data_IF_651751885923
#
_entry.id   IF_651751885923
#
_cell.length_a   1.000
_cell.length_b   1.000
_cell.length_c   1.000
_cell.angle_alpha   90.00
_cell.angle_beta   90.00
_cell.angle_gamma   90.00
#
_symmetry.space_group_name_H-M   'P 1'
#
loop_
_entity.id
_entity.type
_entity.pdbx_description
1 polymer ?
#
# COMPACT_ATOMS: atom_id res chain seq x y z
N UNK A 1 -14.97 -1.75 70.71
CA UNK A 1 -15.58 -2.10 70.60
C UNK A 1 -15.62 -3.14 69.21
N UNK A 2 -14.83 -4.84 69.64
CA UNK A 2 -15.19 -5.80 69.38
C UNK A 2 -15.21 -6.09 67.57
N UNK A 3 -14.32 -7.04 67.17
CA UNK A 3 -13.96 -7.88 66.33
C UNK A 3 -14.95 -8.77 65.82
N UNK A 4 -14.56 -9.79 65.04
CA UNK A 4 -14.90 -10.55 64.13
C UNK A 4 -15.37 -11.19 62.69
N UNK A 5 -15.08 -11.26 61.89
CA UNK A 5 -14.38 -12.81 61.03
C UNK A 5 -15.64 -13.86 61.05
N UNK A 6 -16.05 -13.89 59.92
CA UNK A 6 -15.54 -15.59 58.80
C UNK A 6 -16.89 -16.32 59.47
N UNK A 7 -17.11 -17.33 58.31
CA UNK A 7 -17.70 -18.34 58.19
C UNK A 7 -19.50 -18.46 57.14
N UNK A 8 -19.99 -18.73 56.25
CA UNK A 8 -19.31 -20.25 55.43
C UNK A 8 -20.47 -20.59 54.55
N UNK A 9 -19.67 -20.74 53.26
CA UNK A 9 -20.19 -21.31 51.98
C UNK A 9 -21.85 -22.21 52.04
N UNK A 10 -22.71 -22.92 50.61
CA UNK A 10 -22.17 -23.16 49.33
C UNK A 10 -23.20 -22.55 48.61
N UNK A 11 -23.00 -23.15 47.31
CA UNK A 11 -24.35 -23.26 46.33
C UNK A 11 -23.17 -23.42 44.59
N UNK A 12 -23.61 -24.54 44.06
CA UNK A 12 -22.62 -24.85 42.98
C UNK A 12 -23.68 -24.31 41.90
N UNK A 13 -22.90 -23.73 40.94
CA UNK A 13 -23.58 -23.38 39.37
C UNK A 13 -22.57 -23.84 37.91
N UNK A 14 -22.74 -24.57 37.71
CA UNK A 14 -22.15 -25.37 36.01
C UNK A 14 -21.92 -24.06 34.90
N UNK A 15 -20.75 -24.35 33.98
CA UNK A 15 -21.04 -24.12 33.06
C UNK A 15 -20.10 -23.11 32.29
N UNK A 16 -19.42 -22.73 31.87
CA UNK A 16 -18.93 -22.64 30.32
C UNK A 16 -18.14 -22.00 30.15
N UNK A 17 -17.10 -22.94 29.12
CA UNK A 17 -15.61 -22.28 28.66
C UNK A 17 -16.11 -21.45 27.62
N UNK A 18 -16.29 -20.33 27.49
CA UNK A 18 -16.15 -19.53 26.43
C UNK A 18 -15.20 -19.50 25.32
N UNK A 19 -15.37 -20.39 24.76
CA UNK A 19 -14.57 -20.58 23.19
C UNK A 19 -14.55 -19.00 22.48
N UNK A 20 -13.80 -17.96 22.96
CA UNK A 20 -13.72 -16.99 22.16
C UNK A 20 -13.31 -17.34 20.57
N UNK A 21 -14.66 -17.25 19.76
CA UNK A 21 -14.14 -17.71 18.61
C UNK A 21 -13.90 -16.30 18.06
N UNK A 22 -12.63 -16.12 17.32
CA UNK A 22 -11.85 -14.45 16.52
C UNK A 22 -12.93 -14.95 15.42
N UNK A 23 -14.22 -14.22 15.51
CA UNK A 23 -15.05 -13.79 14.42
C UNK A 23 -14.11 -12.62 13.51
N UNK A 24 -13.52 -13.27 12.19
CA UNK A 24 -12.97 -12.33 10.96
C UNK A 24 -14.05 -11.90 10.97
N UNK A 25 -14.01 -10.43 11.70
CA UNK A 25 -14.75 -9.27 10.54
C UNK A 25 -15.15 -9.30 9.12
N UNK A 26 -15.96 -9.46 8.18
CA UNK A 26 -16.11 -9.66 6.90
C UNK A 26 -15.85 -7.80 6.72
N UNK A 27 -15.00 -7.66 5.85
CA UNK A 27 -15.23 -6.02 5.69
C UNK A 27 -16.51 -5.59 4.59
N UNK A 28 -16.51 -4.37 5.63
CA UNK A 28 -17.91 -4.06 5.37
C UNK A 28 -17.80 -2.97 4.12
N UNK A 29 -18.65 -3.19 3.11
CA UNK A 29 -18.81 -1.98 2.61
C UNK A 29 -19.02 -0.90 2.86
N UNK A 30 -18.41 0.24 2.62
CA UNK A 30 -18.98 1.96 3.05
C UNK A 30 -19.04 2.66 1.94
N UNK A 31 -19.70 2.53 0.76
CA UNK A 31 -20.22 2.50 -0.24
C UNK A 31 -18.93 2.51 -1.80
N UNK A 32 -19.54 2.55 -2.45
CA UNK A 32 -18.79 2.81 -3.97
C UNK A 32 -17.50 1.99 -4.21
N UNK A 33 -17.94 0.40 -3.71
CA UNK A 33 -16.94 -0.69 -3.37
C UNK A 33 -15.87 -0.59 -2.68
N UNK A 34 -15.43 0.50 -1.82
CA UNK A 34 -14.63 0.48 -0.42
C UNK A 34 -15.37 -0.46 0.98
N UNK A 35 -14.24 -0.87 1.38
CA UNK A 35 -14.53 -1.58 2.61
C UNK A 35 -13.73 -1.26 3.95
N UNK A 36 -14.56 -1.21 4.85
CA UNK A 36 -14.07 -1.56 6.19
C UNK A 36 -12.86 -2.33 6.73
N UNK A 37 -11.76 -1.95 6.85
CA UNK A 37 -11.00 -2.72 7.66
C UNK A 37 -10.29 -2.93 8.81
N UNK A 38 -10.08 -4.02 9.19
CA UNK A 38 -9.27 -3.61 10.67
C UNK A 38 -8.42 -2.48 10.63
N UNK A 39 -8.33 -1.81 11.93
CA UNK A 39 -7.20 -0.69 12.05
C UNK A 39 -5.64 -1.44 11.88
N UNK A 40 -5.27 -2.41 12.46
CA UNK A 40 -4.33 -2.72 11.77
C UNK A 40 -3.83 -2.96 10.79
N UNK A 41 -5.01 -3.28 9.67
CA UNK A 41 -4.59 -3.12 7.83
C UNK A 41 -4.01 -2.14 7.49
N UNK A 42 -5.12 -1.49 8.50
CA UNK A 42 -5.17 0.19 7.92
C UNK A 42 -3.59 0.24 8.57
N UNK A 43 -2.73 0.72 9.69
CA UNK A 43 -1.51 1.01 10.09
C UNK A 43 -0.65 0.24 9.42
N UNK A 44 -0.67 -1.20 8.86
CA UNK A 44 0.10 -1.46 8.03
C UNK A 44 0.13 -1.02 6.71
N UNK A 45 -0.89 -0.43 6.38
CA UNK A 45 -0.08 0.23 4.73
C UNK A 45 0.45 1.33 4.52
N UNK A 46 -0.53 2.17 5.86
CA UNK A 46 0.35 3.66 6.19
C UNK A 46 1.75 3.13 6.63
N UNK A 47 1.97 2.53 7.05
CA UNK A 47 3.72 2.03 7.80
C UNK A 47 4.36 1.75 6.35
N UNK A 48 3.95 0.98 5.52
CA UNK A 48 4.58 0.60 4.66
C UNK A 48 4.86 1.63 3.11
N UNK A 49 3.67 2.90 3.03
CA UNK A 49 3.80 4.17 2.38
C UNK A 49 5.19 4.53 3.00
N UNK A 50 5.20 4.87 4.47
CA UNK A 50 6.03 5.89 5.42
C UNK A 50 7.45 5.23 5.63
N UNK A 51 7.44 3.60 5.13
CA UNK A 51 8.99 2.97 4.97
C UNK A 51 9.43 3.49 4.01
N UNK A 52 8.56 3.31 2.55
CA UNK A 52 8.60 3.61 1.16
C UNK A 52 9.56 5.42 1.07
N UNK A 53 8.64 6.39 1.85
CA UNK A 53 9.14 7.38 2.02
C UNK A 53 10.43 7.62 2.58
N UNK A 54 10.87 6.84 3.80
CA UNK A 54 11.64 7.18 4.65
C UNK A 54 12.84 6.71 3.50
N UNK A 55 13.13 5.62 2.86
CA UNK A 55 13.90 5.36 1.87
C UNK A 55 14.09 6.57 0.77
N UNK A 56 12.86 6.56 -0.05
CA UNK A 56 13.49 8.06 -0.64
C UNK A 56 14.50 9.19 -0.44
N UNK A 57 14.21 9.95 1.38
CA UNK A 57 14.56 10.35 2.07
C UNK A 57 16.03 9.98 1.71
N UNK A 58 16.63 9.01 1.99
CA UNK A 58 17.70 7.90 2.14
C UNK A 58 18.45 8.20 0.50
N UNK A 59 17.74 8.62 -0.44
CA UNK A 59 18.04 8.36 -2.03
C UNK A 59 18.07 6.98 -2.38
N UNK A 60 17.43 6.11 -1.52
CA UNK A 60 17.50 4.65 -2.07
C UNK A 60 15.99 4.65 -2.98
N UNK A 61 15.99 5.02 -3.88
CA UNK A 61 14.71 4.84 -5.32
C UNK A 61 14.59 3.32 -5.33
N UNK A 62 15.87 2.61 -5.61
CA UNK A 62 15.41 1.61 -5.91
C UNK A 62 14.72 0.66 -5.07
N UNK A 63 14.39 0.87 -3.95
CA UNK A 63 13.22 0.66 -2.70
C UNK A 63 12.08 0.32 -3.48
N UNK A 64 11.81 1.36 -4.49
CA UNK A 64 10.15 1.91 -4.69
C UNK A 64 10.51 0.75 -5.99
N UNK A 65 11.39 0.19 -6.26
CA UNK A 65 11.59 -0.11 -8.24
C UNK A 65 11.48 -1.90 -7.53
N UNK A 66 11.55 -2.20 -6.39
CA UNK A 66 12.06 -3.60 -6.01
C UNK A 66 10.50 -3.87 -5.57
N UNK A 67 9.98 -3.10 -4.99
CA UNK A 67 8.44 -3.05 -4.43
C UNK A 67 7.42 -2.99 -5.34
N UNK A 68 7.51 -2.40 -6.57
CA UNK A 68 6.13 -2.51 -7.50
C UNK A 68 5.65 -3.93 -7.62
N UNK A 69 4.22 -3.35 -8.07
CA UNK A 69 3.51 -4.87 -7.73
C UNK A 69 3.71 -5.51 -9.53
N UNK A 70 3.50 -6.76 -9.07
CA UNK A 70 3.98 -7.21 -10.41
C UNK A 70 3.13 -7.20 -11.80
N UNK A 71 1.78 -7.05 -11.28
CA UNK A 71 0.77 -7.10 -12.60
C UNK A 71 1.02 -6.01 -13.13
N UNK A 72 1.14 -5.02 -12.27
CA UNK A 72 1.73 -3.23 -12.85
C UNK A 72 2.91 -3.12 -13.63
N UNK A 73 4.24 -3.95 -13.01
CA UNK A 73 5.47 -4.03 -13.56
C UNK A 73 5.05 -4.67 -15.32
N UNK A 74 4.57 -5.75 -15.27
CA UNK A 74 4.31 -6.46 -16.65
C UNK A 74 4.09 -6.13 -17.19
N UNK A 75 2.78 -4.58 -17.66
CA UNK A 75 2.41 -4.01 -18.07
C UNK A 75 2.76 -2.51 -18.54
N UNK A 76 3.74 -2.48 -17.49
CA UNK A 76 4.63 -0.95 -17.54
C UNK A 76 5.69 -2.11 -19.20
N UNK A 77 5.96 -2.71 -18.69
CA UNK A 77 7.30 -3.54 -19.43
C UNK A 77 6.33 -3.92 -20.98
N UNK A 78 5.50 -3.97 -20.86
CA UNK A 78 4.30 -4.41 -22.48
C UNK A 78 4.24 -2.70 -22.89
N UNK A 79 4.15 -1.93 -22.13
CA UNK A 79 3.94 -0.21 -22.90
C UNK A 79 5.65 0.17 -23.22
N UNK A 80 6.49 -0.11 -22.38
CA UNK A 80 8.14 0.30 -22.77
C UNK A 80 8.65 -0.78 -23.72
N UNK A 81 7.82 -1.89 -23.99
CA UNK A 81 8.82 -2.60 -25.30
C UNK A 81 9.44 -4.04 -24.93
N UNK A 82 9.12 -3.87 -23.20
CA UNK A 82 9.80 -5.13 -22.92
C UNK A 82 10.38 -4.63 -21.57
N UNK A 83 10.76 -6.20 -20.63
CA UNK A 83 10.98 -5.72 -19.74
C UNK A 83 12.39 -5.26 -19.46
N UNK A 84 12.81 -5.90 -20.08
CA UNK A 84 14.56 -4.68 -20.41
C UNK A 84 14.29 -3.21 -20.68
N UNK A 85 13.62 -2.95 -21.51
CA UNK A 85 13.07 -1.56 -21.78
C UNK A 85 12.67 -0.77 -20.79
N UNK A 86 11.95 -1.53 -20.12
CA UNK A 86 11.37 -1.06 -18.74
C UNK A 86 12.44 -1.00 -17.65
N UNK A 87 13.11 -2.17 -17.39
CA UNK A 87 13.99 -1.50 -16.33
C UNK A 87 15.24 -0.77 -16.54
N UNK A 88 15.73 -0.32 -18.32
CA UNK A 88 16.59 0.77 -18.09
C UNK A 88 15.51 1.75 -17.92
N UNK A 89 14.59 2.34 -18.53
CA UNK A 89 13.84 3.41 -17.95
C UNK A 89 13.66 4.06 -17.29
N UNK A 90 13.12 2.58 -15.68
CA UNK A 90 13.32 3.02 -14.18
C UNK A 90 15.11 3.15 -14.18
N UNK A 91 16.26 2.85 -14.74
CA UNK A 91 17.16 3.06 -13.99
C UNK A 91 17.59 4.34 -14.79
N UNK A 92 17.31 4.76 -15.53
CA UNK A 92 17.33 6.19 -16.60
C UNK A 92 16.91 7.20 -15.47
N UNK A 93 15.92 6.61 -14.94
CA UNK A 93 14.77 7.86 -14.42
C UNK A 93 15.77 8.03 -12.64
N UNK A 94 16.36 7.15 -12.05
CA UNK A 94 17.11 7.47 -10.99
C UNK A 94 18.12 7.94 -11.26
N UNK A 95 18.85 7.98 -12.30
CA UNK A 95 20.29 8.52 -12.67
C UNK A 95 19.92 9.81 -12.94
N UNK A 96 18.58 10.04 -13.64
CA UNK A 96 18.02 11.89 -14.14
C UNK A 96 17.94 12.52 -12.61
N UNK A 97 17.77 11.63 -11.70
CA UNK A 97 17.12 12.39 -10.06
C UNK A 97 18.98 12.48 -9.53
N UNK A 98 19.53 11.90 -9.29
CA UNK A 98 20.80 12.11 -9.13
C UNK A 98 21.59 12.88 -9.45
N UNK A 99 21.58 13.38 -11.19
CA UNK A 99 22.02 14.15 -11.86
C UNK A 99 21.74 15.91 -11.77
N UNK A 100 20.36 15.53 -11.75
CA UNK A 100 19.62 16.69 -10.87
C UNK A 100 19.87 17.26 -9.59
N UNK A 101 20.67 16.14 -9.09
CA UNK A 101 20.49 16.49 -7.35
C UNK A 101 19.67 16.91 -6.34
N UNK A 102 18.26 16.01 -7.33
CA UNK A 102 17.21 16.26 -6.41
C UNK A 102 17.27 15.92 -5.67
N UNK A 103 17.04 16.03 -4.33
CA UNK A 103 16.90 15.56 -2.96
C UNK A 103 15.55 15.80 -2.61
N UNK A 104 14.67 14.70 -1.48
CA UNK A 104 13.44 14.18 -1.05
C UNK A 104 14.28 14.63 0.36
N UNK A 105 12.96 16.16 0.55
CA UNK A 105 13.95 16.69 2.44
C UNK A 105 12.93 16.14 3.19
N UNK A 106 11.30 15.99 2.93
CA UNK A 106 10.40 15.48 3.78
C UNK A 106 9.63 14.15 3.02
N UNK A 107 8.96 13.48 3.98
CA UNK A 107 7.44 13.20 3.44
C UNK A 107 6.51 12.52 4.09
N UNK A 108 5.66 13.01 3.96
CA UNK A 108 4.27 12.62 5.28
C UNK A 108 3.40 12.23 4.72
N UNK A 109 2.96 11.31 5.32
CA UNK A 109 1.44 9.84 5.02
C UNK A 109 0.21 10.38 6.10
N UNK A 110 -0.53 10.35 4.55
CA UNK A 110 -2.19 10.02 5.67
C UNK A 110 -2.31 9.08 6.14
N UNK A 111 -3.48 8.98 7.11
CA UNK A 111 -4.13 7.86 6.64
C UNK A 111 -5.33 7.29 5.69
N UNK A 112 -5.06 5.96 5.67
CA UNK A 112 -5.47 5.28 4.17
C UNK A 112 -7.15 6.11 3.97
N UNK A 113 -7.13 6.98 2.41
CA UNK A 113 -8.92 6.98 2.42
C UNK A 113 -9.93 6.17 1.89
N UNK A 114 -9.65 4.90 1.27
CA UNK A 114 -10.36 3.76 0.92
C UNK A 114 -9.50 2.71 0.91
N UNK A 115 -10.21 1.42 1.27
CA UNK A 115 -9.75 0.05 1.03
C UNK A 115 -10.46 -0.54 0.15
N UNK A 116 -9.71 -1.50 -1.19
CA UNK A 116 -10.36 -2.07 -1.70
C UNK A 116 -10.34 -3.62 -1.66
N UNK A 117 -11.08 -4.61 -1.80
CA UNK A 117 -10.96 -5.96 -2.31
C UNK A 117 -10.74 -6.03 -3.83
N UNK A 118 -9.82 -6.32 -4.40
CA UNK A 118 -9.58 -5.54 -5.64
C UNK A 118 -9.38 -7.20 -6.34
N UNK A 119 -8.69 -8.51 -6.19
CA UNK A 119 -8.83 -9.03 -7.21
C UNK A 119 -8.49 -10.91 -6.01
N UNK A 120 -8.86 -11.50 -7.16
CA UNK A 120 -8.77 -13.59 -6.37
C UNK A 120 -7.40 -13.75 -7.38
N UNK A 121 -5.98 -14.27 -7.13
CA UNK A 121 -5.37 -14.63 -7.83
C UNK A 121 -4.67 -15.97 -7.32
N UNK A 122 -4.15 -17.02 -7.68
CA UNK A 122 -3.41 -18.01 -7.50
C UNK A 122 -2.43 -17.85 -6.94
N UNK A 123 -2.12 -18.41 -5.89
CA UNK A 123 -1.42 -17.90 -4.86
C UNK A 123 0.49 -18.31 -5.67
N UNK A 124 1.07 -17.72 -5.70
CA UNK A 124 2.73 -18.08 -6.25
C UNK A 124 3.88 -18.42 -5.18
N UNK A 125 4.39 -19.38 -5.47
CA UNK A 125 5.41 -19.68 -5.03
C UNK A 125 6.70 -18.43 -5.30
N UNK A 126 7.02 -17.62 -4.49
CA UNK A 126 8.77 -16.80 -5.03
C UNK A 126 9.63 -17.26 -5.40
N UNK A 127 9.80 -18.11 -4.71
CA UNK A 127 10.93 -19.52 -5.65
C UNK A 127 11.20 -20.22 -6.47
N UNK A 128 9.82 -20.85 -6.84
CA UNK A 128 9.82 -21.74 -7.92
C UNK A 128 8.84 -20.48 -8.92
N UNK A 129 7.84 -19.96 -9.02
CA UNK A 129 7.43 -18.90 -10.03
C UNK A 129 6.14 -19.93 -10.08
N UNK A 130 5.63 -21.19 -9.48
CA UNK A 130 4.44 -22.24 -9.46
C UNK A 130 3.73 -21.60 -8.92
N UNK A 131 2.01 -21.99 -9.26
CA UNK A 131 1.09 -21.62 -8.29
C UNK A 131 1.31 -22.41 -6.63
N UNK A 132 1.15 -22.59 -5.97
CA UNK A 132 0.92 -22.80 -4.23
C UNK A 132 -0.15 -24.12 -4.58
N UNK A 133 0.23 -25.11 -4.15
CA UNK A 133 -1.24 -26.13 -4.10
C UNK A 133 -1.61 -26.62 -2.64
N UNK A 134 -2.55 -26.36 -2.33
CA UNK A 134 -2.69 -26.94 -1.25
C UNK A 134 -2.91 -28.58 -0.61
N UNK A 135 -3.33 -29.09 0.42
CA UNK A 135 -3.18 -30.56 0.74
C UNK A 135 -4.36 -30.95 0.09
N UNK A 136 -5.29 -30.24 -0.68
CA UNK A 136 -6.49 -31.47 -1.56
C UNK A 136 -6.00 -31.48 -2.71
N UNK A 137 -4.85 -30.78 -3.55
CA UNK A 137 -4.24 -30.84 -4.41
C UNK A 137 -4.52 -29.79 -5.54
N UNK A 138 -5.11 -28.66 -4.72
CA UNK A 138 -6.06 -27.59 -5.57
C UNK A 138 -5.14 -26.32 -5.37
N UNK A 139 -5.00 -25.44 -6.50
CA UNK A 139 -4.46 -24.24 -6.68
C UNK A 139 -4.57 -22.98 -5.19
N UNK A 140 -4.04 -22.59 -4.06
CA UNK A 140 -4.21 -21.54 -3.71
C UNK A 140 -4.91 -20.54 -4.31
N UNK A 141 -6.49 -20.22 -4.09
CA UNK A 141 -6.10 -18.57 -4.22
C UNK A 141 -6.48 -17.89 -3.30
N UNK A 142 -5.75 -16.59 -3.72
CA UNK A 142 -5.97 -15.26 -2.71
C UNK A 142 -6.26 -13.85 -2.99
N UNK A 143 -6.74 -13.34 -1.86
CA UNK A 143 -7.77 -12.46 -2.02
C UNK A 143 -6.74 -11.08 -1.67
N UNK A 144 -6.95 -9.78 -2.63
CA UNK A 144 -5.85 -8.45 -2.21
C UNK A 144 -6.44 -7.16 -1.79
N UNK A 145 -5.74 -6.77 -0.89
CA UNK A 145 -5.88 -5.48 -0.85
C UNK A 145 -5.27 -4.83 -1.17
N UNK A 146 -6.28 -3.09 -1.80
CA UNK A 146 -5.43 -2.07 -2.21
C UNK A 146 -6.02 -0.96 -1.77
N UNK A 147 -4.84 -0.70 -0.91
CA UNK A 147 -5.02 0.74 -0.05
C UNK A 147 -4.91 2.35 -0.70
N UNK A 148 -5.43 3.62 -0.48
CA UNK A 148 -5.68 4.55 -1.24
C UNK A 148 -4.53 4.99 0.29
N UNK A 149 -3.60 5.48 -0.09
CA UNK A 149 -2.71 6.28 1.33
C UNK A 149 -2.35 7.76 0.69
N UNK A 150 -2.76 8.87 1.17
CA UNK A 150 -2.37 10.36 0.66
C UNK A 150 -0.89 10.53 1.49
N UNK A 151 -0.19 11.26 0.33
CA UNK A 151 1.55 11.61 0.68
C UNK A 151 1.76 12.99 0.33
N UNK A 152 2.65 13.50 1.15
CA UNK A 152 2.98 14.67 0.92
C UNK A 152 4.71 14.79 1.03
N UNK A 153 5.00 15.13 -0.50
CA UNK A 153 6.35 14.84 -0.39
C UNK A 153 6.86 16.27 -0.52
N UNK A 154 8.42 16.64 -0.11
CA UNK A 154 9.07 17.69 -0.30
C UNK A 154 10.23 16.98 -1.05
N UNK A 155 11.02 18.18 -2.10
CA UNK A 155 11.77 17.70 -2.93
C UNK A 155 12.66 19.41 -3.23
N UNK A 156 13.74 18.89 -2.87
CA UNK A 156 14.78 20.32 -3.39
C UNK A 156 15.55 19.76 -4.69
N UNK A 157 15.28 20.64 -5.31
CA UNK A 157 15.71 20.81 -7.07
C UNK A 157 16.34 21.91 -7.30
N UNK A 158 17.49 21.76 -7.58
CA UNK A 158 18.67 23.01 -8.03
C UNK A 158 18.02 23.63 -9.98
N UNK A 159 17.40 24.47 -10.02
CA UNK A 159 16.90 25.14 -11.12
C UNK A 159 18.04 25.44 -11.95
N UNK A 160 18.80 24.98 -13.03
CA UNK A 160 19.56 25.22 -13.97
C UNK A 160 19.55 26.37 -14.54
N UNK A 161 18.51 26.47 -15.19
CA UNK A 161 17.57 28.16 -15.57
C UNK A 161 17.59 29.39 -14.66
N UNK A 162 18.11 29.22 -13.56
CA UNK A 162 18.34 30.00 -12.71
C UNK A 162 19.43 30.49 -12.05
N UNK A 163 20.24 29.55 -12.42
CA UNK A 163 21.91 29.78 -12.45
C UNK A 163 22.23 28.55 -11.28
N UNK A 164 21.32 27.52 -11.08
CA UNK A 164 21.54 26.63 -9.98
C UNK A 164 21.17 26.86 -8.75
N UNK A 165 20.34 27.71 -8.29
CA UNK A 165 19.25 28.34 -7.53
C UNK A 165 18.15 27.15 -6.92
N UNK A 166 18.57 26.70 -5.78
CA UNK A 166 17.54 25.52 -5.01
C UNK A 166 16.21 26.39 -4.91
N UNK A 167 15.38 25.33 -5.63
CA UNK A 167 13.81 25.12 -5.33
C UNK A 167 13.21 24.07 -4.55
N UNK A 168 12.68 24.56 -3.31
CA UNK A 168 11.63 23.59 -2.60
C UNK A 168 9.97 23.59 -3.27
N UNK A 169 10.02 22.36 -3.59
CA UNK A 169 8.58 22.15 -4.41
C UNK A 169 8.03 20.98 -3.34
N UNK A 170 6.83 21.07 -2.79
CA UNK A 170 5.73 20.70 -1.82
C UNK A 170 4.63 19.81 -2.93
N UNK A 171 4.40 18.86 -3.09
CA UNK A 171 3.54 17.80 -3.67
C UNK A 171 2.83 17.02 -2.94
N UNK A 172 1.22 17.17 -2.59
CA UNK A 172 0.33 16.68 -2.12
C UNK A 172 0.21 15.79 -2.81
N UNK A 173 -0.14 13.99 -2.66
CA UNK A 173 -0.13 13.33 -4.23
C UNK A 173 -0.64 12.28 -3.05
N UNK A 174 -0.73 10.87 -3.39
CA UNK A 174 -1.02 9.64 -3.40
C UNK A 174 0.19 8.56 -3.45
N UNK A 175 -0.13 7.48 -2.95
CA UNK A 175 0.76 6.57 -3.01
C UNK A 175 -0.92 4.99 -2.94
N UNK A 176 -0.65 3.81 -3.87
CA UNK A 176 -1.26 3.16 -4.15
C UNK A 176 -0.29 1.94 -3.87
N UNK A 177 -1.00 1.15 -2.28
CA UNK A 177 -0.54 -0.04 -1.89
C UNK A 177 -1.46 -0.87 -2.08
N UNK A 178 -0.52 -2.14 -2.54
CA UNK A 178 -1.07 -3.80 -2.44
C UNK A 178 -0.92 -4.70 -1.75
N UNK A 179 -1.25 -5.44 -1.06
CA UNK A 179 -0.83 -6.46 -0.08
C UNK A 179 -1.99 -8.00 -0.46
N UNK A 180 -1.37 -8.94 -0.20
CA UNK A 180 -2.34 -10.04 -0.09
C UNK A 180 -2.74 -10.27 1.51
N UNK A 181 -3.93 -10.20 1.21
CA UNK A 181 -4.56 -10.65 2.88
C UNK A 181 -4.17 -11.89 3.52
N UNK A 182 -4.15 -11.13 5.05
CA UNK A 182 -3.12 -11.96 5.90
C UNK A 182 -1.50 -12.05 5.25
N UNK A 183 -1.44 -11.10 4.69
CA UNK A 183 0.09 -10.96 4.64
C UNK A 183 0.43 -9.26 5.04
N UNK A 184 1.51 -9.27 5.32
CA UNK A 184 2.07 -7.66 5.77
C UNK A 184 3.14 -7.31 4.62
N UNK A 185 2.95 -7.80 3.51
CA UNK A 185 4.25 -7.57 2.41
C UNK A 185 3.54 -6.97 1.16
N UNK A 186 3.93 -5.33 1.55
CA UNK A 186 3.24 -4.20 0.70
C UNK A 186 3.88 -3.97 -0.43
N UNK A 187 3.31 -3.53 -1.79
CA UNK A 187 3.71 -3.18 -3.17
C UNK A 187 3.50 -2.33 -3.30
N UNK A 188 3.54 -1.58 -4.32
CA UNK A 188 3.79 0.06 -5.17
C UNK A 188 2.90 0.05 -6.40
N UNK A 189 2.23 0.77 -6.60
CA UNK A 189 1.53 1.26 -8.38
C UNK A 189 2.88 2.23 -8.32
N UNK A 190 4.06 1.96 -8.56
CA UNK A 190 5.23 3.48 -8.72
C UNK A 190 5.50 3.29 -10.32
N UNK A 191 6.56 4.05 -10.36
CA UNK A 191 7.62 4.27 -11.98
C UNK A 191 6.36 5.26 -12.88
N UNK A 192 4.84 4.75 -13.50
CA UNK A 192 4.20 5.75 -13.61
C UNK A 192 2.91 5.61 -12.87
N UNK A 193 2.20 7.00 -12.58
CA UNK A 193 1.08 7.04 -12.16
C UNK A 193 -0.20 6.24 -12.86
N UNK A 194 -1.10 5.02 -12.38
CA UNK A 194 -1.73 4.50 -12.81
C UNK A 194 -3.19 5.42 -13.01
N UNK A 195 -3.52 5.42 -14.52
CA UNK A 195 -4.85 6.47 -14.98
C UNK A 195 -5.90 4.79 -14.17
N UNK A 196 -7.69 5.85 -14.03
CA UNK A 196 -8.19 5.01 -13.48
C UNK A 196 -8.65 3.71 -14.43
N UNK A 197 -8.61 4.00 -15.73
CA UNK A 197 -8.39 2.65 -16.55
C UNK A 197 -7.40 1.78 -16.42
N UNK A 198 -6.39 2.02 -16.24
CA UNK A 198 -5.24 1.10 -15.84
C UNK A 198 -5.89 0.39 -14.14
N UNK A 199 -6.43 1.06 -13.46
CA UNK A 199 -6.85 0.33 -11.93
C UNK A 199 -7.99 -0.89 -12.49
N UNK A 200 -8.96 -0.29 -13.57
CA UNK A 200 -9.41 -1.30 -13.94
C UNK A 200 -9.43 -2.38 -14.55
N UNK A 201 -8.42 -1.75 -15.37
CA UNK A 201 -8.15 -2.95 -16.21
C UNK A 201 -7.28 -4.26 -15.43
N UNK A 202 -6.57 -3.94 -14.27
CA UNK A 202 -5.84 -4.68 -13.28
C UNK A 202 -6.87 -5.50 -12.41
N UNK A 203 -7.67 -4.54 -11.86
CA UNK A 203 -9.03 -4.91 -10.67
C UNK A 203 -10.09 -4.45 -11.06
N UNK A 204 -10.86 -5.66 -12.61
CA UNK A 204 -12.11 -4.73 -12.36
C UNK A 204 -13.39 -5.22 -11.32
N UNK A 205 -13.06 -5.31 -10.28
CA UNK A 205 -13.83 -4.74 -9.14
C UNK A 205 -13.61 -3.41 -8.81
N UNK A 206 -13.37 -2.72 -9.02
CA UNK A 206 -13.12 -1.67 -8.78
C UNK A 206 -13.57 -0.60 -9.47
N UNK A 207 -14.37 0.80 -8.65
CA UNK A 207 -15.38 1.54 -9.17
C UNK A 207 -14.53 2.12 -10.10
N UNK A 208 -15.79 2.88 -11.28
CA UNK A 208 -15.54 3.46 -12.63
C UNK A 208 -15.32 4.90 -12.27
N UNK A 209 -15.79 5.33 -11.33
CA UNK A 209 -15.73 6.83 -10.79
C UNK A 209 -14.68 7.30 -10.01
N UNK A 210 -13.92 8.12 -10.48
CA UNK A 210 -12.85 8.76 -9.41
C UNK A 210 -13.16 9.33 -8.44
N UNK A 211 -14.59 9.37 -8.17
CA UNK A 211 -15.11 9.91 -6.87
C UNK A 211 -15.15 8.86 -5.90
N UNK A 212 -15.71 7.60 -6.74
CA UNK A 212 -16.14 6.55 -5.60
C UNK A 212 -14.55 5.89 -5.32
N UNK A 213 -13.21 6.03 -6.25
CA UNK A 213 -12.14 5.53 -5.61
C UNK A 213 -11.47 6.12 -4.52
N UNK A 214 -11.98 7.46 -4.35
CA UNK A 214 -11.28 8.33 -2.99
C UNK A 214 -10.04 8.84 -3.19
N UNK A 215 -9.28 8.98 -4.29
CA UNK A 215 -8.21 9.59 -4.81
C UNK A 215 -8.23 10.77 -4.00
N UNK A 216 -7.52 11.37 -3.39
CA UNK A 216 -6.83 12.62 -3.08
C UNK A 216 -6.73 13.19 -4.30
N UNK A 217 -6.79 14.32 -4.48
CA UNK A 217 -6.31 15.06 -5.61
C UNK A 217 -4.77 16.04 -5.27
N UNK A 218 -4.00 15.85 -6.83
CA UNK A 218 -2.41 16.28 -6.55
C UNK A 218 -2.77 16.86 -7.15
N UNK A 219 -1.50 18.39 -6.28
CA UNK A 219 -1.06 19.59 -6.37
C UNK A 219 0.09 19.72 -6.10
N UNK A 220 0.84 20.51 -6.81
CA UNK A 220 2.34 21.10 -6.07
C UNK A 220 2.30 22.44 -6.10
N UNK A 221 2.99 23.15 -5.31
CA UNK A 221 3.18 24.66 -4.86
C UNK A 221 5.14 24.37 -4.68
N UNK A 222 5.59 25.59 -5.36
CA UNK A 222 7.07 25.88 -4.40
C UNK A 222 6.67 26.69 -2.98
N UNK A 223 7.62 26.42 -2.32
CA UNK A 223 7.93 26.92 -0.86
C UNK A 223 9.06 28.00 -0.93
N UNK A 224 8.47 29.23 -0.81
CA UNK A 224 9.47 29.66 -0.75
C UNK A 224 10.49 30.27 0.88
#
# INVERSE_FOLDING_TARGET
MNIKTLFFTPALISTLVSISLTSSSPAQEIGGGAVAVDPMISDSARAAVQKLGVEMIKGNFQYSIDRIYPRWKRRLAMRNGGMEKLDAALAQSVQGQIKMQMKVVGYQVGQPTAFFSVWRAKKIDAATGKPVIDATGREVIVTHWLAVVPTVIRVKVPDPNMGGKIREIEESTYSLAISEKGSNDWYFMTGMKPTVQDLRSLFPSLPADEKALHLPPSKAREIK
#
